data_IF_891206964996
#
_entry.id   IF_891206964996
#
_cell.length_a   1.000
_cell.length_b   1.000
_cell.length_c   1.000
_cell.angle_alpha   90.00
_cell.angle_beta   90.00
_cell.angle_gamma   90.00
#
_symmetry.space_group_name_H-M   'P 1'
#
loop_
_entity.id
_entity.type
_entity.pdbx_description
1 polymer ?
#
# COMPACT_ATOMS: atom_id res chain seq x y z
N UNK A 1 44.04 10.53 26.78
CA UNK A 1 43.04 9.79 26.26
C UNK A 1 43.93 8.74 25.46
N UNK A 2 43.52 7.64 25.69
CA UNK A 2 44.68 6.50 24.84
C UNK A 2 44.15 6.45 23.52
N UNK A 3 45.23 6.45 22.62
CA UNK A 3 44.69 6.26 21.41
C UNK A 3 43.36 5.22 20.66
N UNK A 4 43.58 4.15 21.76
CA UNK A 4 43.16 2.61 21.60
C UNK A 4 41.77 3.30 22.31
N UNK A 5 41.36 4.07 22.72
CA UNK A 5 39.75 4.42 23.44
C UNK A 5 39.22 5.09 22.08
N UNK A 6 39.65 6.11 21.60
CA UNK A 6 39.21 6.54 20.69
C UNK A 6 38.50 6.18 19.33
N UNK A 7 39.87 4.97 19.43
CA UNK A 7 39.23 3.50 17.80
C UNK A 7 37.69 3.03 18.09
N UNK A 8 37.85 2.89 19.63
CA UNK A 8 36.31 2.15 19.81
C UNK A 8 35.20 2.88 20.01
N UNK A 9 35.56 4.33 20.38
CA UNK A 9 34.42 5.14 20.14
C UNK A 9 34.31 5.52 18.73
N UNK A 10 34.87 5.57 17.74
CA UNK A 10 34.19 5.57 16.30
C UNK A 10 34.45 4.22 16.07
N UNK A 11 34.49 3.61 16.51
CA UNK A 11 33.71 1.83 15.67
C UNK A 11 32.45 1.90 16.04
N UNK A 12 32.23 2.09 17.49
CA UNK A 12 30.98 2.15 18.17
C UNK A 12 30.21 3.06 17.16
N UNK A 13 30.59 4.43 17.05
CA UNK A 13 29.64 5.59 16.35
C UNK A 13 29.69 5.08 14.72
N UNK A 14 30.70 3.92 14.38
CA UNK A 14 30.04 4.20 12.70
C UNK A 14 29.37 2.86 12.63
N UNK A 15 29.61 1.76 13.24
CA UNK A 15 27.83 1.19 13.60
C UNK A 15 26.70 1.50 14.10
N UNK A 16 26.66 2.49 15.05
CA UNK A 16 25.67 3.13 14.97
C UNK A 16 24.62 4.08 13.76
N UNK A 17 25.75 4.70 12.88
CA UNK A 17 25.30 5.15 11.76
C UNK A 17 25.19 4.52 10.86
N UNK A 18 25.62 3.17 11.01
CA UNK A 18 25.50 2.40 9.97
C UNK A 18 23.97 1.71 9.91
N UNK A 19 23.35 1.19 11.11
CA UNK A 19 22.47 0.79 11.65
C UNK A 19 21.20 1.44 11.48
N UNK A 20 20.87 3.05 11.58
CA UNK A 20 20.30 3.89 11.55
C UNK A 20 20.02 4.20 10.04
N UNK A 21 21.37 4.00 9.20
CA UNK A 21 20.93 4.56 7.99
C UNK A 21 20.10 3.61 7.14
N UNK A 22 20.51 2.36 7.75
CA UNK A 22 19.95 0.83 7.12
C UNK A 22 18.82 1.03 6.95
N UNK A 23 18.33 0.82 8.53
CA UNK A 23 16.97 1.12 9.08
C UNK A 23 16.08 2.28 8.14
N UNK A 24 16.41 3.52 8.20
CA UNK A 24 15.69 4.91 7.59
C UNK A 24 15.32 3.99 5.98
N UNK A 25 16.77 3.99 4.89
CA UNK A 25 16.91 3.53 4.26
C UNK A 25 15.92 2.06 3.15
N UNK A 26 15.60 1.51 4.34
CA UNK A 26 14.33 0.11 4.42
C UNK A 26 13.24 0.68 4.74
N UNK A 27 13.06 1.43 5.47
CA UNK A 27 11.81 2.16 5.55
C UNK A 27 11.49 3.31 4.35
N UNK A 28 11.82 3.94 4.07
CA UNK A 28 11.79 4.34 2.80
C UNK A 28 11.56 3.21 1.45
N UNK A 29 12.56 2.68 1.41
CA UNK A 29 11.71 1.12 0.14
C UNK A 29 10.95 0.61 0.31
N UNK A 30 10.53 0.34 1.48
CA UNK A 30 9.15 -0.78 2.09
C UNK A 30 8.11 0.78 1.62
N UNK A 31 8.45 1.75 2.12
CA UNK A 31 6.98 2.91 1.95
C UNK A 31 6.68 2.92 0.33
N UNK A 32 7.91 2.63 -0.84
CA UNK A 32 7.60 3.01 -1.73
C UNK A 32 7.58 1.89 -2.63
N UNK A 33 7.51 0.54 -1.94
CA UNK A 33 7.34 -0.69 -2.27
C UNK A 33 5.60 -0.56 -2.21
N UNK A 34 5.15 -0.46 -0.96
CA UNK A 34 3.34 -0.39 -0.59
C UNK A 34 2.86 1.36 -1.82
N UNK A 35 3.37 2.15 -2.20
CA UNK A 35 2.87 3.22 -2.78
C UNK A 35 2.73 2.77 -4.27
N UNK A 36 3.99 1.56 -5.11
CA UNK A 36 3.37 1.42 -6.00
C UNK A 36 2.69 0.19 -6.18
N UNK A 37 2.45 -0.30 -5.40
CA UNK A 37 1.55 -2.00 -5.21
C UNK A 37 -0.06 -1.12 -5.43
N UNK A 38 -0.16 0.15 -5.42
CA UNK A 38 -1.80 0.51 -5.90
C UNK A 38 -1.68 0.82 -7.05
N UNK A 39 -2.74 -0.19 -8.02
CA UNK A 39 -2.97 0.10 -9.02
C UNK A 39 -4.30 0.78 -9.39
N UNK A 40 -4.10 1.93 -9.72
CA UNK A 40 -5.00 3.03 -10.04
C UNK A 40 -5.95 3.02 -11.03
N UNK A 41 -7.03 3.46 -11.19
CA UNK A 41 -8.23 3.32 -12.53
C UNK A 41 -9.23 4.18 -11.53
N UNK A 42 -10.19 4.79 -13.47
CA UNK A 42 -10.99 5.48 -13.07
C UNK A 42 -12.33 5.01 -13.89
N UNK A 43 -13.32 4.96 -12.50
CA UNK A 43 -14.62 4.39 -13.20
C UNK A 43 -15.67 5.55 -13.26
N UNK A 44 -16.76 4.86 -14.56
CA UNK A 44 -17.17 4.17 -14.63
C UNK A 44 -16.07 3.29 -15.80
N UNK A 45 -16.06 2.23 -16.04
CA UNK A 45 -14.52 1.69 -16.86
C UNK A 45 -14.33 0.40 -16.68
N UNK A 46 -13.69 -0.10 -17.73
CA UNK A 46 -12.44 -1.57 -17.67
C UNK A 46 -11.09 -1.33 -17.32
N UNK A 47 -10.34 -2.05 -16.33
CA UNK A 47 -9.08 -1.58 -16.23
C UNK A 47 -8.11 -3.21 -16.45
N UNK A 48 -6.93 -3.47 -17.06
CA UNK A 48 -6.39 -4.46 -16.17
C UNK A 48 -5.57 -4.07 -15.13
N UNK A 49 -5.45 -5.64 -14.30
CA UNK A 49 -4.97 -5.58 -13.02
C UNK A 49 -4.14 -6.89 -12.96
N UNK A 50 -2.68 -5.98 -12.84
CA UNK A 50 -1.58 -7.15 -12.50
C UNK A 50 -1.35 -7.54 -11.24
N UNK A 51 -1.77 -9.07 -10.80
CA UNK A 51 -1.04 -9.78 -9.68
C UNK A 51 0.08 -10.39 -9.35
N UNK A 52 1.24 -9.43 -9.27
CA UNK A 52 2.36 -10.13 -9.01
C UNK A 52 2.53 -11.79 -7.88
N UNK A 53 1.92 -11.25 -7.12
CA UNK A 53 1.90 -12.13 -6.13
C UNK A 53 0.28 -12.65 -5.39
N UNK A 54 0.35 -14.14 -5.34
CA UNK A 54 -0.67 -14.59 -5.06
C UNK A 54 -1.32 -13.71 -3.50
N UNK A 55 -2.46 -14.10 -3.47
CA UNK A 55 -2.99 -13.57 -2.02
C UNK A 55 -4.10 -12.32 -2.07
N UNK A 56 -4.36 -12.14 -1.09
CA UNK A 56 -5.36 -11.06 -0.69
C UNK A 56 -5.66 -9.81 -1.49
N UNK A 57 -6.18 -9.08 -2.04
CA UNK A 57 -6.19 -7.97 -2.70
C UNK A 57 -7.34 -7.48 -2.31
N UNK A 58 -7.52 -5.96 -2.03
CA UNK A 58 -8.95 -4.83 -1.58
C UNK A 58 -8.76 -3.56 -2.81
N UNK A 59 -10.11 -3.47 -3.06
CA UNK A 59 -10.51 -2.53 -3.90
C UNK A 59 -10.34 -1.52 -2.69
N UNK A 60 -10.07 -0.23 -3.01
CA UNK A 60 -10.13 0.74 -2.62
C UNK A 60 -11.20 1.97 -3.35
N UNK A 61 -11.87 2.69 -2.60
CA UNK A 61 -12.50 3.96 -3.36
C UNK A 61 -11.62 5.05 -2.61
N UNK A 62 -11.15 5.64 -3.58
CA UNK A 62 -10.37 6.80 -3.36
C UNK A 62 -11.07 8.19 -3.64
N UNK A 63 -11.84 8.56 -2.36
CA UNK A 63 -12.39 10.11 -2.44
C UNK A 63 -11.32 11.38 -2.63
N UNK A 64 -9.72 11.06 -2.19
CA UNK A 64 -8.94 12.27 -2.58
C UNK A 64 -7.72 10.87 -3.67
N UNK A 65 -7.69 11.43 -4.79
CA UNK A 65 -6.58 10.40 -6.12
C UNK A 65 -5.88 11.59 -6.99
N UNK A 66 -4.74 11.07 -7.83
CA UNK A 66 -4.62 11.30 -9.00
C UNK A 66 -4.69 10.43 -9.79
N UNK A 67 -5.30 10.08 -11.10
CA UNK A 67 -5.21 9.18 -11.47
C UNK A 67 -4.75 9.59 -13.59
N UNK A 68 -3.71 9.00 -13.81
CA UNK A 68 -3.43 9.69 -15.51
C UNK A 68 -3.43 11.06 -15.64
N UNK A 69 -2.95 12.07 -14.48
CA UNK A 69 -2.77 13.41 -13.74
C UNK A 69 -4.12 14.05 -13.92
N UNK A 70 -5.02 13.70 -13.79
CA UNK A 70 -6.79 14.34 -13.06
C UNK A 70 -6.55 13.71 -11.83
N UNK A 71 -6.93 15.40 -10.76
CA UNK A 71 -7.59 15.12 -9.67
C UNK A 71 -8.71 14.79 -9.60
N UNK A 72 -8.81 13.86 -8.53
CA UNK A 72 -10.11 13.52 -8.12
C UNK A 72 -10.06 13.44 -6.72
N UNK A 73 -11.59 14.96 -6.49
CA UNK A 73 -11.80 14.62 -4.84
C UNK A 73 -13.43 14.40 -4.96
N UNK A 74 -13.60 13.40 -4.42
CA UNK A 74 -15.34 13.14 -4.68
C UNK A 74 -15.75 12.83 -3.15
N UNK A 75 -17.00 13.12 -3.12
CA UNK A 75 -17.74 13.09 -1.83
C UNK A 75 -18.03 11.56 -1.90
N UNK A 76 -17.91 10.94 -0.41
CA UNK A 76 -18.31 9.28 -0.10
C UNK A 76 -19.10 9.14 -0.68
N UNK A 77 -19.17 7.94 -1.72
CA UNK A 77 -20.34 7.06 -2.37
C UNK A 77 -20.16 5.49 -2.36
N UNK A 78 -21.29 5.14 -1.84
CA UNK A 78 -21.58 3.56 -1.37
C UNK A 78 -22.30 3.35 -2.98
N UNK A 79 -22.22 3.96 -3.87
CA UNK A 79 -23.18 3.41 -5.26
C UNK A 79 -21.82 2.93 -6.49
N UNK A 80 -20.82 1.93 -5.78
CA UNK A 80 -20.20 0.99 -6.32
C UNK A 80 -19.95 -0.31 -6.89
N UNK A 81 -20.32 -0.58 -7.75
CA UNK A 81 -20.04 -1.88 -8.13
C UNK A 81 -19.14 -2.51 -9.45
N UNK A 82 -18.17 -3.66 -9.21
CA UNK A 82 -17.46 -4.00 -10.02
C UNK A 82 -17.59 -5.70 -10.04
N UNK A 83 -17.16 -5.81 -10.62
CA UNK A 83 -16.98 -7.25 -11.24
C UNK A 83 -15.21 -7.68 -11.80
N UNK A 84 -14.97 -8.84 -11.58
CA UNK A 84 -13.62 -9.56 -11.61
C UNK A 84 -13.52 -10.21 -12.33
N UNK A 85 -12.49 -10.82 -13.28
CA UNK A 85 -12.21 -12.27 -13.75
C UNK A 85 -10.77 -12.21 -14.51
N UNK A 86 -10.55 -13.47 -14.46
CA UNK A 86 -9.18 -13.68 -15.30
C UNK A 86 -9.25 -13.87 -16.57
N UNK A 87 -7.80 -13.67 -16.80
CA UNK A 87 -7.72 -13.43 -18.75
C UNK A 87 -8.21 -14.34 -19.20
N UNK A 88 -9.08 -15.85 -19.09
CA UNK A 88 -9.47 -16.71 -19.51
C UNK A 88 -11.04 -16.73 -19.24
N UNK A 89 -11.66 -15.28 -18.80
CA UNK A 89 -12.82 -15.31 -18.67
C UNK A 89 -13.49 -15.48 -17.22
N UNK A 90 -12.68 -16.65 -16.80
CA UNK A 90 -13.55 -17.04 -15.16
C UNK A 90 -13.97 -15.46 -14.32
N UNK A 91 -14.94 -15.64 -13.91
CA UNK A 91 -15.51 -14.64 -12.86
C UNK A 91 -14.62 -15.03 -11.46
N UNK A 92 -13.83 -13.99 -10.87
CA UNK A 92 -13.85 -13.93 -9.49
C UNK A 92 -14.79 -13.51 -8.36
N UNK A 93 -14.42 -13.90 -7.37
CA UNK A 93 -16.11 -13.28 -6.62
C UNK A 93 -15.26 -12.43 -5.60
N UNK A 94 -16.05 -11.30 -5.96
CA UNK A 94 -15.57 -9.92 -4.83
C UNK A 94 -16.52 -10.09 -3.66
N UNK A 95 -16.19 -9.71 -2.44
CA UNK A 95 -16.90 -10.41 -1.26
C UNK A 95 -16.65 -7.95 -0.43
N UNK A 96 -18.00 -7.67 0.21
CA UNK A 96 -17.40 -7.04 0.93
C UNK A 96 -16.38 -7.32 1.89
N UNK A 97 -15.63 -6.19 2.24
CA UNK A 97 -14.24 -6.25 3.02
C UNK A 97 -14.84 -5.89 4.52
N UNK A 98 -14.48 -6.82 5.23
CA UNK A 98 -14.82 -6.51 7.21
C UNK A 98 -13.59 -5.86 7.15
N UNK A 99 -12.71 -4.99 6.73
CA UNK A 99 -12.39 -3.78 7.21
C UNK A 99 -12.65 -2.49 6.80
N UNK A 100 -12.59 -2.18 8.07
CA UNK A 100 -13.23 -0.53 7.75
C UNK A 100 -11.98 0.08 7.68
N UNK A 101 -10.93 -0.41 6.75
CA UNK A 101 -9.80 0.75 7.00
C UNK A 101 -9.69 1.65 5.82
N UNK A 102 -9.43 2.60 6.11
CA UNK A 102 -9.41 3.88 5.59
C UNK A 102 -7.60 4.34 5.54
N UNK A 103 -7.08 4.89 4.62
CA UNK A 103 -5.97 5.16 4.63
C UNK A 103 -5.80 6.50 4.36
N UNK A 104 -4.32 7.93 4.33
CA UNK A 104 -4.29 8.56 3.95
C UNK A 104 -2.82 8.88 3.75
N UNK A 105 -2.23 8.95 2.26
CA UNK A 105 -0.68 9.35 2.22
C UNK A 105 -0.57 9.69 0.98
N UNK A 106 0.29 10.28 1.03
CA UNK A 106 1.18 10.99 -0.30
C UNK A 106 -0.09 11.47 -1.17
N UNK A 107 -1.05 12.21 -0.80
CA UNK A 107 -2.53 13.32 -1.12
C UNK A 107 -3.46 12.37 -1.69
N UNK A 108 -3.34 11.33 -1.11
CA UNK A 108 -4.50 10.35 -1.49
C UNK A 108 -5.21 9.75 -0.04
N UNK A 109 -6.52 9.69 -0.24
CA UNK A 109 -6.74 8.89 0.68
C UNK A 109 -7.80 8.18 0.08
N UNK A 110 -8.41 6.66 0.82
CA UNK A 110 -8.98 6.00 0.36
C UNK A 110 -10.04 4.63 1.66
N UNK A 111 -10.89 4.25 1.53
CA UNK A 111 -11.94 3.45 2.02
C UNK A 111 -11.56 2.08 1.52
N UNK A 112 -11.73 1.15 2.19
CA UNK A 112 -11.57 -0.34 1.19
C UNK A 112 -13.46 -0.38 0.99
N UNK A 113 -13.26 -0.85 -0.02
CA UNK A 113 -14.86 -1.66 -0.57
C UNK A 113 -15.06 -2.88 -0.61
N UNK A 114 -14.28 -3.25 -1.52
CA UNK A 114 -14.71 -5.53 -1.50
C UNK A 114 -13.06 -5.64 -1.26
N UNK A 115 -13.19 -7.04 -1.57
CA UNK A 115 -11.66 -8.06 -1.51
C UNK A 115 -11.85 -8.85 -2.38
N UNK A 116 -10.92 -9.41 -2.51
CA UNK A 116 -10.54 -10.96 -3.24
C UNK A 116 -9.43 -11.48 -3.18
N UNK A 117 -9.60 -12.89 -3.27
CA UNK A 117 -8.24 -13.44 -3.19
C UNK A 117 -7.62 -14.31 -4.38
N UNK A 118 -6.78 -13.83 -5.03
CA UNK A 118 -5.85 -14.66 -5.85
C UNK A 118 -4.93 -15.02 -5.86
N UNK A 119 -5.12 -16.52 -6.39
CA UNK A 119 -4.69 -17.31 -6.34
C UNK A 119 -3.31 -17.80 -6.70
N UNK A 120 -3.30 -17.39 -7.87
CA UNK A 120 -2.00 -17.23 -8.70
C UNK A 120 -1.61 -15.67 -9.29
N UNK A 121 -0.32 -15.44 -9.61
CA UNK A 121 0.01 -14.15 -10.21
C UNK A 121 -0.95 -14.51 -11.45
N UNK A 122 -1.11 -13.31 -11.96
CA UNK A 122 -1.49 -13.04 -13.33
C UNK A 122 -2.33 -11.75 -13.85
N UNK A 123 -2.21 -11.51 -14.98
CA UNK A 123 -3.56 -10.26 -15.42
C UNK A 123 -5.04 -10.93 -15.21
N UNK A 124 -5.56 -9.93 -14.44
CA UNK A 124 -7.32 -9.72 -14.12
C UNK A 124 -7.46 -8.63 -14.96
N UNK A 125 -9.03 -8.49 -15.31
CA UNK A 125 -9.85 -7.82 -16.08
C UNK A 125 -10.89 -7.31 -14.78
N UNK A 126 -10.66 -5.88 -14.18
CA UNK A 126 -11.75 -5.10 -13.41
C UNK A 126 -12.28 -4.48 -14.43
N UNK A 127 -14.10 -4.63 -13.90
CA UNK A 127 -14.81 -4.04 -14.78
C UNK A 127 -15.82 -3.05 -13.45
N UNK A 128 -15.97 -1.60 -13.57
CA UNK A 128 -16.85 -1.39 -12.30
C UNK A 128 -17.42 -0.02 -12.80
N UNK A 129 -18.42 0.34 -12.29
CA UNK A 129 -19.91 1.00 -12.59
C UNK A 129 -20.25 1.44 -11.00
N UNK A 130 -21.10 2.98 -11.49
CA UNK A 130 -22.09 3.07 -10.28
C UNK A 130 -23.30 2.18 -10.44
N UNK A 131 -23.79 1.25 -9.34
CA UNK A 131 -24.79 0.46 -9.12
C UNK A 131 -26.48 1.10 -9.80
N UNK A 132 -26.15 2.70 -9.73
CA UNK A 132 -27.68 3.21 -9.83
C UNK A 132 -27.75 3.57 -11.38
N UNK A 133 -26.57 3.33 -12.50
CA UNK A 133 -25.95 3.42 -13.24
C UNK A 133 -25.82 5.02 -14.12
N UNK A 134 -25.31 6.01 -12.73
CA UNK A 134 -25.35 7.20 -12.56
C UNK A 134 -24.59 7.69 -11.94
N UNK A 135 -23.29 8.48 -12.15
CA UNK A 135 -22.28 9.19 -10.90
C UNK A 135 -21.63 9.47 -11.86
N UNK A 136 -20.85 10.51 -11.18
CA UNK A 136 -19.68 11.40 -11.50
C UNK A 136 -18.49 10.20 -11.74
N UNK A 137 -17.24 10.72 -12.47
CA UNK A 137 -16.15 9.83 -12.40
C UNK A 137 -15.61 9.69 -11.07
N UNK A 138 -15.31 8.61 -10.69
CA UNK A 138 -14.28 8.18 -9.87
C UNK A 138 -13.50 7.23 -9.35
N UNK A 139 -11.87 7.62 -8.83
CA UNK A 139 -11.46 6.57 -8.63
C UNK A 139 -11.05 5.81 -7.83
N UNK A 140 -11.08 4.51 -8.35
CA UNK A 140 -10.35 3.57 -7.63
C UNK A 140 -8.78 2.69 -7.56
N UNK A 141 -8.75 2.06 -6.43
CA UNK A 141 -7.26 1.73 -6.48
C UNK A 141 -7.33 0.30 -6.54
N UNK A 142 -6.70 -1.07 -6.35
CA UNK A 142 -6.36 -2.00 -5.90
C UNK A 142 -5.11 -2.52 -5.30
N UNK A 143 -4.93 -2.39 -4.44
CA UNK A 143 -3.84 -3.05 -3.42
C UNK A 143 -3.73 -4.48 -2.51
N UNK A 144 -2.94 -4.81 -2.00
CA UNK A 144 -2.89 -5.68 -0.77
C UNK A 144 -3.35 -4.68 0.15
N UNK A 145 -4.18 -5.68 1.63
CA UNK A 145 -4.66 -5.19 2.57
C UNK A 145 -3.34 -3.89 3.00
N UNK A 146 -3.95 -2.73 3.37
CA UNK A 146 -3.33 -1.78 4.34
C UNK A 146 -3.26 -2.15 5.43
N UNK A 147 -2.52 -2.94 6.12
CA UNK A 147 -2.12 -3.69 7.82
C UNK A 147 -1.43 -2.67 8.02
N UNK A 148 -1.81 -2.46 9.56
CA UNK A 148 -1.04 -1.31 10.33
C UNK A 148 0.47 -2.79 10.82
N UNK A 149 0.27 -3.38 10.38
CA UNK A 149 1.71 -4.01 10.16
C UNK A 149 2.60 -3.80 9.48
N UNK A 150 2.92 -2.62 8.43
CA UNK A 150 3.61 -2.06 8.01
C UNK A 150 4.23 -1.05 9.00
N UNK A 151 3.42 -0.30 9.82
CA UNK A 151 3.47 0.47 10.59
C UNK A 151 4.50 -0.14 11.60
N UNK A 152 4.61 -1.45 12.30
CA UNK A 152 4.64 -2.29 13.27
C UNK A 152 6.21 -2.61 12.95
N UNK A 153 6.17 -2.83 11.34
CA UNK A 153 7.81 -3.25 10.92
C UNK A 153 8.72 -2.36 10.83
N UNK A 154 8.41 -1.16 10.46
CA UNK A 154 8.58 -0.16 10.10
C UNK A 154 9.32 0.81 11.95
N UNK A 155 8.49 0.55 12.95
CA UNK A 155 8.61 0.95 14.10
C UNK A 155 9.64 -0.18 14.67
N UNK A 156 9.53 -1.48 14.50
CA UNK A 156 10.25 -2.83 14.84
C UNK A 156 12.07 -2.43 14.44
N UNK A 157 11.98 -2.05 13.64
CA UNK A 157 13.32 -1.59 12.51
C UNK A 157 13.45 -0.43 13.34
N UNK A 158 13.26 0.72 13.17
CA UNK A 158 13.93 1.62 13.94
C UNK A 158 13.75 1.67 15.32
N UNK A 159 12.94 0.98 16.08
CA UNK A 159 13.22 0.17 17.58
C UNK A 159 14.61 -0.46 17.77
N UNK A 160 15.21 -1.23 17.07
CA UNK A 160 16.16 -2.16 16.39
C UNK A 160 17.53 -1.06 16.82
N UNK A 161 17.19 -0.24 15.78
CA UNK A 161 18.04 1.22 15.66
C UNK A 161 18.69 1.98 17.57
N UNK A 162 17.21 2.44 17.39
CA UNK A 162 17.28 2.37 19.06
C UNK A 162 17.96 1.80 19.93
N UNK A 163 17.76 0.46 20.08
CA UNK A 163 18.04 0.01 20.85
C UNK A 163 19.91 -0.26 21.14
N UNK A 164 20.10 -0.56 19.91
CA UNK A 164 21.80 0.01 19.94
C UNK A 164 22.03 0.76 20.09
N UNK A 165 21.76 2.26 20.22
CA UNK A 165 21.63 3.74 21.23
C UNK A 165 22.23 3.27 22.61
N UNK A 166 21.17 2.39 23.39
CA UNK A 166 21.52 2.03 24.66
C UNK A 166 22.50 1.00 25.05
N UNK A 167 22.92 0.31 24.22
CA UNK A 167 23.52 -1.07 24.62
C UNK A 167 25.30 -0.21 24.19
N UNK A 168 25.59 0.95 23.74
CA UNK A 168 26.94 2.12 23.53
C UNK A 168 27.11 2.71 24.31
N UNK A 169 26.43 2.93 25.54
CA UNK A 169 26.60 4.02 26.95
C UNK A 169 27.10 3.23 28.09
#
# INVERSE_FOLDING_TARGET
MSRMGAIWYAIGAAIMIGGVTWAVAGAFSDFKAMENAFQRFVVPGTSDLHIDQPGRYVIYYEYRSVVDGEVFATPESTDIKCTLADEAGHALELVPTALNGEYAFNGYAGRAVEQFDAAQPGTFVIACDHASGKGERIALAVAPPVVIDFIGEVFKRLAIAFLSLGIGL
#
